data_IF_006257977872
#
_entry.id   IF_006257977872
#
_cell.length_a   1.000
_cell.length_b   1.000
_cell.length_c   1.000
_cell.angle_alpha   90.00
_cell.angle_beta   90.00
_cell.angle_gamma   90.00
#
_symmetry.space_group_name_H-M   'P 1'
#
loop_
_entity.id
_entity.type
_entity.pdbx_description
1 polymer ?
#
# COMPACT_ATOMS: atom_id res chain seq x y z
N UNK A 1 -81.54 -7.32 1.35
CA UNK A 1 -80.35 -7.88 2.00
C UNK A 1 -79.02 -7.80 1.19
N UNK A 2 -78.54 -7.17 0.60
CA UNK A 2 -77.04 -6.69 1.34
C UNK A 2 -76.41 -7.66 1.94
N UNK A 3 -75.47 -7.48 2.15
CA UNK A 3 -74.38 -6.85 0.76
C UNK A 3 -73.05 -8.11 1.35
N UNK A 4 -72.34 -7.69 -0.21
CA UNK A 4 -71.42 -8.70 0.03
C UNK A 4 -69.72 -7.98 0.68
N UNK A 5 -69.01 -9.07 1.45
CA UNK A 5 -67.46 -8.55 0.77
C UNK A 5 -66.80 -9.74 0.85
N UNK A 6 -66.17 -10.42 -0.41
CA UNK A 6 -64.90 -11.61 -0.14
C UNK A 6 -63.80 -10.87 -0.58
N UNK A 7 -62.18 -10.84 -0.76
CA UNK A 7 -61.46 -10.37 -1.41
C UNK A 7 -60.37 -9.50 -0.92
N UNK A 8 -59.96 -9.63 0.28
CA UNK A 8 -58.80 -8.76 0.22
C UNK A 8 -57.46 -9.71 0.84
N UNK A 9 -57.47 -10.73 0.49
CA UNK A 9 -55.82 -11.19 0.99
C UNK A 9 -55.07 -11.87 -0.19
N UNK A 10 -55.63 -11.43 -1.52
CA UNK A 10 -54.64 -11.91 -2.81
C UNK A 10 -53.80 -10.88 -3.26
N UNK A 11 -53.43 -9.52 -2.45
CA UNK A 11 -52.50 -8.39 -3.12
C UNK A 11 -51.11 -8.51 -2.39
N UNK A 12 -50.67 -9.21 -1.52
CA UNK A 12 -49.70 -8.82 -0.90
C UNK A 12 -48.72 -9.56 -0.96
N UNK A 13 -48.65 -10.38 -2.10
CA UNK A 13 -47.43 -11.31 -2.31
C UNK A 13 -47.59 -10.76 -3.89
N UNK A 14 -47.27 -9.70 -4.44
CA UNK A 14 -46.50 -9.71 -5.66
C UNK A 14 -45.52 -8.33 -5.13
N UNK A 15 -45.36 -7.65 -4.00
CA UNK A 15 -44.58 -6.41 -3.94
C UNK A 15 -42.73 -6.85 -3.31
N UNK A 16 -43.05 -7.66 -2.75
CA UNK A 16 -41.57 -8.48 -2.42
C UNK A 16 -40.84 -9.08 -3.75
N UNK A 17 -41.21 -9.44 -5.01
CA UNK A 17 -40.47 -10.46 -5.73
C UNK A 17 -39.42 -9.27 -6.99
N UNK A 18 -39.74 -8.01 -6.78
CA UNK A 18 -39.15 -6.65 -7.44
C UNK A 18 -38.26 -6.28 -6.66
N UNK A 19 -37.97 -6.39 -5.73
CA UNK A 19 -36.63 -5.76 -4.92
C UNK A 19 -35.59 -6.73 -4.43
N UNK A 20 -35.75 -8.07 -5.32
CA UNK A 20 -34.53 -8.61 -5.79
C UNK A 20 -33.89 -8.25 -7.33
N UNK A 21 -33.52 -6.72 -7.05
CA UNK A 21 -32.99 -5.90 -8.05
C UNK A 21 -31.88 -6.86 -8.07
N UNK A 22 -31.57 -8.26 -8.80
CA UNK A 22 -29.92 -8.37 -9.09
C UNK A 22 -29.29 -7.41 -9.19
N UNK A 23 -28.49 -6.98 -8.27
CA UNK A 23 -26.94 -5.87 -8.10
C UNK A 23 -26.48 -7.24 -8.95
N UNK A 24 -26.56 -7.26 -10.32
CA UNK A 24 -25.94 -7.66 -11.34
C UNK A 24 -24.88 -7.10 -11.16
N UNK A 25 -23.74 -6.75 -10.46
CA UNK A 25 -22.20 -6.54 -10.27
C UNK A 25 -22.20 -6.62 -11.27
N UNK A 26 -21.71 -5.88 -12.40
CA UNK A 26 -20.76 -5.92 -13.90
C UNK A 26 -19.59 -7.04 -13.53
N UNK A 27 -19.17 -7.61 -14.60
CA UNK A 27 -18.04 -8.15 -14.31
C UNK A 27 -16.62 -7.23 -14.72
N UNK A 28 -16.10 -6.89 -14.00
CA UNK A 28 -14.75 -6.21 -13.96
C UNK A 28 -14.47 -6.09 -15.56
N UNK A 29 -14.41 -5.29 -15.88
CA UNK A 29 -13.98 -4.88 -17.43
C UNK A 29 -12.71 -5.74 -17.84
N UNK A 30 -12.96 -6.23 -19.09
CA UNK A 30 -11.51 -7.35 -19.59
C UNK A 30 -10.32 -6.53 -19.75
N UNK A 31 -10.11 -5.35 -19.77
CA UNK A 31 -9.47 -4.30 -19.42
C UNK A 31 -8.34 -4.00 -18.32
N UNK A 32 -9.17 -4.10 -17.02
CA UNK A 32 -8.72 -4.33 -16.23
C UNK A 32 -7.95 -5.37 -15.66
N UNK A 33 -8.83 -6.65 -15.55
CA UNK A 33 -7.60 -7.79 -15.52
C UNK A 33 -6.58 -8.06 -16.11
N UNK A 34 -6.69 -7.54 -17.53
CA UNK A 34 -5.49 -7.70 -18.12
C UNK A 34 -4.03 -6.49 -17.77
N UNK A 35 -4.66 -5.62 -17.04
CA UNK A 35 -3.74 -4.70 -16.56
C UNK A 35 -3.08 -5.55 -15.32
N UNK A 36 -3.47 -5.99 -14.43
CA UNK A 36 -3.78 -6.54 -13.03
C UNK A 36 -2.69 -7.20 -13.16
N UNK A 37 -2.79 -8.59 -14.20
CA UNK A 37 -2.21 -9.36 -14.89
C UNK A 37 -0.85 -8.73 -15.06
N UNK A 38 -0.86 -8.12 -15.76
CA UNK A 38 0.71 -7.87 -16.36
C UNK A 38 1.36 -7.11 -15.64
N UNK A 39 0.75 -6.36 -14.40
CA UNK A 39 1.47 -5.86 -13.14
C UNK A 39 1.92 -7.09 -12.11
N UNK A 40 1.06 -8.12 -11.79
CA UNK A 40 1.37 -9.20 -11.04
C UNK A 40 2.74 -9.79 -11.63
N UNK A 41 2.54 -9.77 -13.68
CA UNK A 41 4.27 -10.53 -14.19
C UNK A 41 4.87 -9.47 -13.98
N UNK A 42 5.10 -8.09 -14.21
CA UNK A 42 5.79 -7.15 -14.07
C UNK A 42 6.71 -7.15 -12.53
N UNK A 43 6.09 -7.85 -11.19
CA UNK A 43 6.40 -7.44 -9.82
C UNK A 43 7.09 -8.79 -9.86
N UNK A 44 6.12 -10.28 -9.83
CA UNK A 44 6.42 -11.42 -9.30
C UNK A 44 7.36 -12.12 -10.71
N UNK A 45 7.28 -11.46 -11.92
CA UNK A 45 7.97 -12.44 -12.93
C UNK A 45 6.68 -14.05 -13.26
N UNK A 46 7.13 -14.37 -14.41
CA UNK A 46 6.33 -15.09 -15.08
C UNK A 46 6.57 -16.86 -14.68
N UNK A 47 7.64 -17.37 -14.14
CA UNK A 47 8.23 -18.68 -13.48
C UNK A 47 6.95 -18.81 -12.76
N UNK A 48 7.04 -19.97 -12.18
CA UNK A 48 6.38 -20.88 -11.10
C UNK A 48 7.17 -20.51 -9.84
N UNK A 49 8.24 -20.86 -10.33
CA UNK A 49 9.16 -19.85 -8.84
C UNK A 49 9.06 -18.69 -8.42
N UNK A 50 8.77 -17.79 -9.45
CA UNK A 50 8.64 -16.33 -8.75
C UNK A 50 7.00 -16.15 -8.39
N UNK A 51 6.60 -16.92 -8.65
CA UNK A 51 4.80 -16.63 -8.33
C UNK A 51 4.22 -17.84 -8.69
N UNK A 52 4.58 -18.14 -7.45
CA UNK A 52 3.83 -19.85 -6.92
C UNK A 52 1.77 -19.88 -6.81
N UNK A 53 1.40 -20.62 -7.25
CA UNK A 53 -0.22 -20.81 -6.57
C UNK A 53 -0.56 -20.41 -5.10
N UNK A 54 0.34 -20.21 -4.36
CA UNK A 54 0.05 -19.79 -3.09
C UNK A 54 -0.15 -18.12 -2.94
N UNK A 55 -0.07 -17.54 -3.87
CA UNK A 55 0.13 -15.98 -4.06
C UNK A 55 -1.36 -15.62 -5.19
N UNK A 56 -2.23 -15.10 -4.56
CA UNK A 56 -3.15 -15.04 -5.45
C UNK A 56 -3.29 -14.23 -5.90
N UNK A 57 -4.13 -12.81 -6.15
CA UNK A 57 -4.43 -11.75 -6.89
C UNK A 57 -3.80 -10.41 -5.66
N UNK A 58 -4.28 -9.44 -6.08
CA UNK A 58 -3.89 -8.29 -5.33
C UNK A 58 -4.75 -7.92 -4.04
N UNK A 59 -3.90 -7.60 -3.14
CA UNK A 59 -4.80 -7.48 -1.89
C UNK A 59 -5.94 -6.59 -1.56
N UNK A 60 -5.88 -5.83 -2.41
CA UNK A 60 -7.03 -4.64 -2.72
C UNK A 60 -8.16 -5.22 -3.41
N UNK A 61 -8.40 -6.29 -4.20
CA UNK A 61 -8.80 -6.68 -5.12
C UNK A 61 -10.38 -6.67 -4.74
N UNK A 62 -11.42 -6.25 -5.25
CA UNK A 62 -12.49 -6.36 -4.98
C UNK A 62 -13.39 -7.85 -4.68
N UNK A 63 -12.75 -8.70 -4.67
CA UNK A 63 -13.40 -10.17 -4.13
C UNK A 63 -12.57 -10.41 -2.39
N UNK A 64 -11.42 -9.82 -1.82
CA UNK A 64 -11.10 -10.06 -0.74
C UNK A 64 -11.35 -8.12 -0.08
N UNK A 65 -12.11 -7.25 -0.38
CA UNK A 65 -12.82 -6.48 0.40
C UNK A 65 -13.81 -6.68 0.72
N UNK A 66 -13.85 -6.68 2.35
CA UNK A 66 -15.39 -6.74 2.95
C UNK A 66 -16.09 -5.69 2.96
N UNK A 67 -17.26 -5.22 3.56
CA UNK A 67 -17.94 -3.89 3.31
C UNK A 67 -17.50 -3.35 4.82
N UNK A 68 -16.69 -3.28 5.37
CA UNK A 68 -16.34 -2.55 5.97
C UNK A 68 -14.77 -2.10 5.31
N UNK A 69 -14.15 -2.48 4.56
CA UNK A 69 -13.11 -1.66 3.94
C UNK A 69 -13.27 -0.94 2.89
N UNK A 70 -15.06 -0.84 2.04
CA UNK A 70 -15.54 -0.34 1.33
C UNK A 70 -15.35 0.65 1.64
N UNK A 71 -15.91 1.41 3.00
CA UNK A 71 -16.25 2.32 3.77
C UNK A 71 -14.92 3.30 3.93
N UNK A 72 -13.80 3.04 3.54
CA UNK A 72 -12.52 3.99 3.90
C UNK A 72 -12.35 5.07 3.60
N UNK A 73 -13.05 5.74 2.50
CA UNK A 73 -13.10 6.94 2.11
C UNK A 73 -14.30 7.61 2.23
N UNK A 74 -15.39 6.76 2.68
CA UNK A 74 -16.84 7.90 2.99
C UNK A 74 -16.68 8.64 3.91
N UNK A 75 -16.13 8.80 4.99
CA UNK A 75 -15.78 9.82 6.02
C UNK A 75 -14.97 11.27 5.21
N UNK A 76 -15.42 12.45 5.67
CA UNK A 76 -14.85 13.51 5.61
C UNK A 76 -13.96 14.04 6.69
N UNK A 77 -12.53 14.17 6.60
CA UNK A 77 -11.72 14.46 7.52
C UNK A 77 -11.88 15.98 7.87
N UNK A 78 -11.33 16.23 8.92
CA UNK A 78 -10.98 17.55 9.52
C UNK A 78 -9.76 17.81 9.16
N UNK A 79 -9.41 18.06 7.70
CA UNK A 79 -8.09 18.36 7.69
C UNK A 79 -8.42 19.86 6.24
N UNK A 80 -7.73 20.69 6.05
CA UNK A 80 -7.64 21.53 5.06
C UNK A 80 -6.35 21.78 4.41
N UNK A 81 -6.58 22.46 3.58
CA UNK A 81 -4.75 22.81 2.69
C UNK A 81 -3.98 23.87 3.63
N UNK A 82 -4.16 24.44 5.06
CA UNK A 82 -2.90 24.48 5.83
C UNK A 82 -2.92 23.58 7.02
N UNK A 83 -3.91 22.45 6.94
CA UNK A 83 -3.07 21.63 8.13
C UNK A 83 -1.87 20.87 7.18
N UNK A 84 -1.99 20.76 5.97
CA UNK A 84 -0.62 19.47 5.53
C UNK A 84 0.65 20.70 5.65
N UNK A 85 1.30 19.95 5.64
CA UNK A 85 3.45 20.34 5.77
C UNK A 85 3.53 20.23 4.65
N UNK A 86 5.10 20.39 5.00
CA UNK A 86 5.99 20.33 3.58
C UNK A 86 6.10 18.28 3.20
N UNK A 87 6.52 18.36 2.21
CA UNK A 87 6.43 16.78 1.72
C UNK A 87 7.49 16.18 2.11
N UNK A 88 7.53 15.01 2.33
CA UNK A 88 8.28 14.38 3.30
C UNK A 88 9.70 13.86 2.32
N UNK A 89 9.67 13.77 0.93
CA UNK A 89 10.26 12.89 0.33
C UNK A 89 10.53 14.13 -1.07
N UNK A 90 10.04 15.16 -1.44
CA UNK A 90 9.74 16.13 -2.27
C UNK A 90 9.15 15.37 -3.63
N UNK A 91 8.95 14.25 -3.48
CA UNK A 91 8.62 13.62 -5.33
C UNK A 91 7.35 12.96 -5.03
N UNK A 92 6.71 13.84 -6.01
CA UNK A 92 4.79 13.17 -6.31
C UNK A 92 5.15 12.09 -6.65
N UNK A 93 4.46 10.94 -6.68
CA UNK A 93 4.29 9.40 -6.85
C UNK A 93 3.58 9.27 -7.90
N UNK A 94 3.30 8.28 -8.50
CA UNK A 94 2.66 7.83 -10.03
C UNK A 94 1.26 7.62 -9.51
N UNK A 95 0.77 7.56 -8.37
CA UNK A 95 -0.73 7.71 -7.90
C UNK A 95 -1.08 8.36 -7.15
N UNK A 96 -0.30 9.34 -6.32
CA UNK A 96 -0.40 10.17 -5.25
C UNK A 96 0.36 11.40 -5.86
N UNK A 97 -0.15 12.89 -4.76
CA UNK A 97 0.77 13.88 -4.78
C UNK A 97 1.78 14.32 -3.75
N UNK A 98 1.74 12.98 -2.99
CA UNK A 98 3.00 13.17 -2.38
C UNK A 98 2.86 12.35 -0.88
N UNK A 99 3.71 11.95 0.06
CA UNK A 99 3.22 11.85 1.57
C UNK A 99 4.17 13.34 2.11
N UNK A 100 3.52 13.76 3.21
CA UNK A 100 3.53 15.36 4.15
C UNK A 100 3.30 15.10 5.32
N UNK A 101 3.84 15.76 5.53
CA UNK A 101 4.17 16.00 7.46
C UNK A 101 2.76 16.82 7.77
N UNK A 102 1.95 16.77 8.89
CA UNK A 102 1.12 17.82 8.93
C UNK A 102 1.20 18.50 10.16
N UNK A 103 0.39 19.71 10.01
CA UNK A 103 0.78 20.74 10.78
C UNK A 103 0.43 21.03 12.25
N UNK A 104 -0.59 20.08 12.25
CA UNK A 104 -1.80 20.09 13.59
C UNK A 104 -1.82 18.61 14.53
N UNK A 105 -2.35 18.54 15.52
CA UNK A 105 -2.12 17.16 15.81
C UNK A 105 -3.54 16.57 15.66
N UNK A 106 -3.73 15.44 15.38
CA UNK A 106 -4.86 14.76 14.79
C UNK A 106 -5.28 13.36 16.19
N UNK A 107 -6.37 13.61 15.93
CA UNK A 107 -7.37 12.02 16.57
C UNK A 107 -6.71 11.56 17.75
N UNK A 108 -5.82 12.47 18.94
CA UNK A 108 -5.18 11.67 19.49
C UNK A 108 -4.09 11.70 19.27
N UNK A 109 -3.15 11.77 18.42
CA UNK A 109 -1.62 12.22 17.71
C UNK A 109 -1.63 13.04 17.52
N UNK A 110 -0.18 13.03 17.90
CA UNK A 110 0.54 14.46 17.54
C UNK A 110 0.96 14.44 15.96
N UNK A 111 1.11 15.58 15.40
CA UNK A 111 1.48 16.31 14.21
C UNK A 111 2.76 15.45 13.86
N UNK A 112 3.54 15.09 15.01
CA UNK A 112 5.01 14.40 14.57
C UNK A 112 5.30 13.24 14.28
N UNK A 113 3.96 12.03 14.50
CA UNK A 113 3.59 11.03 15.09
C UNK A 113 2.79 10.33 13.81
N UNK A 114 2.65 11.62 12.88
CA UNK A 114 1.38 10.88 11.72
C UNK A 114 2.01 11.82 10.47
N UNK A 115 1.68 11.33 9.33
CA UNK A 115 1.80 11.54 7.83
C UNK A 115 0.43 10.97 7.26
N UNK A 116 0.25 12.03 6.12
CA UNK A 116 -0.56 12.18 5.28
C UNK A 116 -0.23 11.73 3.98
N UNK A 117 -0.90 10.52 2.80
CA UNK A 117 -0.67 10.77 2.07
C UNK A 117 -2.32 10.67 1.35
N UNK A 118 -1.77 12.15 0.39
CA UNK A 118 -3.05 12.68 -0.75
C UNK A 118 -2.87 12.03 -2.07
N UNK A 119 -4.36 11.15 -2.42
CA UNK A 119 -4.00 10.16 -3.44
C UNK A 119 -4.31 11.45 -5.05
N UNK A 120 -3.82 10.78 -5.94
CA UNK A 120 -4.39 11.39 -6.87
C UNK A 120 -5.95 11.57 -7.63
N UNK A 121 -6.21 10.17 -7.63
CA UNK A 121 -7.26 9.78 -8.13
C UNK A 121 -8.90 11.03 -7.96
N UNK A 122 -9.04 11.51 -8.78
CA UNK A 122 -10.05 12.14 -8.72
C UNK A 122 -11.30 11.41 -8.03
N UNK A 123 -11.98 12.02 -7.04
CA UNK A 123 -13.52 11.32 -6.46
C UNK A 123 -14.67 11.38 -7.43
N UNK A 124 -14.81 10.30 -8.61
CA UNK A 124 -16.02 10.52 -9.59
C UNK A 124 -16.71 9.83 -9.01
N UNK A 125 -17.78 9.75 -9.73
CA UNK A 125 -19.33 8.88 -10.11
C UNK A 125 -19.07 7.33 -8.99
N UNK A 126 -17.82 7.11 -9.89
CA UNK A 126 -17.48 5.43 -9.61
C UNK A 126 -16.67 5.41 -8.15
N UNK A 127 -16.75 6.14 -7.11
CA UNK A 127 -16.08 6.13 -6.21
C UNK A 127 -14.46 6.32 -6.45
N UNK A 128 -14.03 5.87 -4.94
CA UNK A 128 -12.08 5.52 -5.10
C UNK A 128 -11.78 4.29 -5.62
N UNK A 129 -11.21 4.11 -6.52
CA UNK A 129 -10.55 2.26 -7.02
C UNK A 129 -10.17 1.69 -5.81
N UNK A 130 -10.52 0.65 -5.82
CA UNK A 130 -10.33 -0.71 -5.08
C UNK A 130 -8.96 -0.97 -4.76
N UNK A 131 -8.01 -0.20 -5.50
CA UNK A 131 -6.34 -0.78 -5.30
C UNK A 131 -6.05 0.72 -4.46
N UNK A 132 -6.82 1.54 -3.90
CA UNK A 132 -6.77 2.23 -2.56
C UNK A 132 -6.99 1.88 -1.63
N UNK A 133 -8.08 1.17 -1.50
CA UNK A 133 -8.93 0.91 -0.46
C UNK A 133 -7.64 -0.49 0.26
N UNK A 134 -7.20 -1.54 -0.73
CA UNK A 134 -6.43 -2.17 -0.70
C UNK A 134 -5.20 -2.16 0.29
N UNK A 135 -4.65 -0.41 -0.10
CA UNK A 135 -4.03 -0.18 0.56
C UNK A 135 -4.16 0.16 2.21
N UNK A 136 -5.32 0.92 2.56
CA UNK A 136 -6.14 1.22 3.79
C UNK A 136 -5.93 -0.44 4.55
N UNK A 137 -6.58 -1.04 3.57
CA UNK A 137 -6.50 -2.67 4.45
C UNK A 137 -5.52 -3.19 4.87
N UNK A 138 -4.19 -2.86 4.22
CA UNK A 138 -2.65 -3.31 4.26
C UNK A 138 -2.41 -2.70 5.55
N UNK A 139 -2.49 -1.58 5.87
CA UNK A 139 -2.52 -0.78 6.76
C UNK A 139 -2.75 -1.13 7.91
N UNK A 140 -4.02 -1.20 8.05
CA UNK A 140 -5.13 -2.02 9.15
C UNK A 140 -4.05 -3.14 9.29
N UNK A 141 -4.24 -3.95 8.86
CA UNK A 141 -3.79 -5.40 9.17
C UNK A 141 -2.16 -5.19 9.60
N UNK A 142 -1.26 -4.58 9.21
CA UNK A 142 -0.07 -3.78 10.03
C UNK A 142 -0.12 -3.05 10.82
N UNK A 143 -1.24 -2.23 11.43
CA UNK A 143 -0.98 -1.55 12.73
C UNK A 143 -0.67 -0.27 11.97
N UNK A 144 -0.40 0.38 10.97
CA UNK A 144 -0.01 1.45 10.39
C UNK A 144 -1.04 2.42 10.43
N UNK A 145 -2.16 2.41 10.02
CA UNK A 145 -3.46 2.68 9.65
C UNK A 145 -3.46 4.28 11.03
N UNK A 146 -3.98 5.18 10.51
CA UNK A 146 -4.74 6.33 11.86
C UNK A 146 -6.31 6.31 11.51
N UNK A 147 -6.29 6.89 9.94
CA UNK A 147 -7.57 7.23 9.11
C UNK A 147 -7.50 7.55 8.33
N UNK A 148 -8.68 7.42 7.21
CA UNK A 148 -8.66 7.46 6.01
C UNK A 148 -9.87 8.54 5.50
N UNK A 149 -10.50 8.97 4.52
CA UNK A 149 -11.48 9.99 4.15
C UNK A 149 -10.87 10.79 3.10
N UNK A 150 -12.13 11.80 2.97
CA UNK A 150 -11.79 12.47 1.45
C UNK A 150 -11.53 14.08 2.41
N UNK A 151 -10.98 14.83 2.22
CA UNK A 151 -10.42 16.25 2.49
C UNK A 151 -10.15 17.38 1.53
N UNK A 152 -10.61 18.57 1.84
CA UNK A 152 -10.01 19.47 0.51
C UNK A 152 -8.58 20.05 0.95
N UNK A 153 -7.69 19.17 0.77
CA UNK A 153 -6.20 19.48 1.22
C UNK A 153 -5.63 20.04 0.14
N UNK A 154 -5.84 19.81 -1.35
CA UNK A 154 -5.56 20.18 -2.24
C UNK A 154 -5.28 22.08 -2.44
N UNK A 155 -4.15 22.32 -2.68
CA UNK A 155 -4.01 23.68 -3.23
C UNK A 155 -5.43 25.25 -3.61
N UNK A 156 -6.36 24.26 -4.93
CA UNK A 156 -7.57 24.94 -5.00
C UNK A 156 -8.46 24.17 -4.42
N UNK A 157 -8.36 23.70 -3.17
CA UNK A 157 -9.60 23.28 -2.30
C UNK A 157 -10.27 22.05 -2.95
N UNK A 158 -9.77 21.77 -3.90
CA UNK A 158 -10.77 20.32 -4.25
C UNK A 158 -10.46 19.58 -3.41
N UNK A 159 -11.59 18.47 -3.57
CA UNK A 159 -11.50 17.31 -1.88
C UNK A 159 -10.76 16.48 -2.94
N UNK A 160 -9.75 15.40 -2.20
CA UNK A 160 -9.05 14.21 -2.11
C UNK A 160 -9.25 13.13 -1.16
N UNK A 161 -8.98 12.38 -2.41
CA UNK A 161 -8.68 10.83 -1.10
C UNK A 161 -7.51 11.42 0.13
N UNK A 162 -7.58 10.73 1.21
CA UNK A 162 -6.50 10.85 2.22
C UNK A 162 -6.23 9.74 2.86
N UNK A 163 -5.27 9.49 3.22
CA UNK A 163 -4.68 8.42 4.00
C UNK A 163 -3.56 8.24 5.03
N UNK A 164 -4.49 8.71 6.32
CA UNK A 164 -3.28 9.13 7.50
C UNK A 164 -2.75 7.87 8.38
N UNK A 165 -1.27 7.85 8.18
CA UNK A 165 -0.70 6.68 8.62
C UNK A 165 0.43 7.27 9.57
N UNK A 166 0.66 6.36 11.11
CA UNK A 166 1.59 6.75 11.45
C UNK A 166 3.14 6.96 11.01
N UNK A 167 3.64 7.49 11.40
CA UNK A 167 4.92 7.66 11.32
C UNK A 167 5.96 6.79 11.60
N UNK A 168 6.90 6.15 10.80
CA UNK A 168 7.76 4.92 11.45
C UNK A 168 9.15 5.76 10.80
N UNK A 169 9.76 5.89 12.74
CA UNK A 169 10.98 6.53 12.66
C UNK A 169 12.12 5.32 12.07
N UNK A 170 13.21 6.46 11.55
CA UNK A 170 14.23 5.95 10.41
C UNK A 170 14.59 7.06 9.82
N UNK A 171 15.64 6.38 8.58
CA UNK A 171 16.53 7.10 7.87
C UNK A 171 16.41 6.26 6.19
N UNK A 172 15.86 7.25 5.04
CA UNK A 172 16.49 6.75 3.86
C UNK A 172 17.91 6.84 3.93
N UNK A 173 17.83 4.99 3.58
CA UNK A 173 19.74 5.05 3.37
C UNK A 173 20.30 6.28 1.92
N UNK A 174 19.97 6.10 1.40
CA UNK A 174 20.38 6.67 0.13
C UNK A 174 20.49 8.51 0.58
N UNK A 175 20.01 8.91 1.33
CA UNK A 175 20.22 10.62 2.43
C UNK A 175 21.35 10.20 3.24
N UNK A 176 21.97 9.23 3.67
CA UNK A 176 22.86 9.15 4.87
C UNK A 176 24.32 8.76 4.30
N UNK A 177 25.16 9.55 5.18
CA UNK A 177 26.30 9.70 5.18
C UNK A 177 27.37 8.91 4.58
N UNK A 178 26.79 7.95 5.75
CA UNK A 178 27.53 6.63 5.28
C UNK A 178 27.40 5.98 4.15
N UNK A 179 26.07 5.92 3.60
CA UNK A 179 25.95 5.11 2.69
C UNK A 179 26.64 6.43 1.29
N UNK A 180 26.80 7.72 1.23
CA UNK A 180 26.85 8.17 0.09
C UNK A 180 28.37 8.42 -0.08
N UNK A 181 28.92 7.98 1.44
CA UNK A 181 30.51 8.13 1.07
C UNK A 181 30.91 6.54 0.83
N UNK A 182 30.45 5.58 1.06
CA UNK A 182 30.65 4.47 1.03
C UNK A 182 30.84 4.11 -0.58
N UNK A 183 31.91 3.18 -0.71
CA UNK A 183 32.13 2.32 -2.24
C UNK A 183 30.91 1.40 -2.34
N UNK A 184 31.01 1.22 -3.96
CA UNK A 184 29.87 -0.09 -3.98
C UNK A 184 29.24 -0.95 -3.78
N UNK A 185 30.60 -1.60 -3.15
CA UNK A 185 30.76 -2.72 -2.53
C UNK A 185 30.38 -3.04 -0.92
N UNK A 186 30.63 -1.87 -0.13
CA UNK A 186 30.18 -1.07 1.42
C UNK A 186 28.77 -0.48 1.45
N UNK A 187 28.22 -0.19 -0.12
CA UNK A 187 26.64 -0.13 -0.28
C UNK A 187 25.95 -1.64 -0.46
N UNK A 188 26.61 -2.44 -1.48
CA UNK A 188 26.06 -3.62 -1.31
C UNK A 188 26.05 -4.66 0.20
N UNK A 189 27.03 -4.55 0.73
CA UNK A 189 26.82 -4.99 2.37
C UNK A 189 25.92 -4.62 3.27
N UNK A 190 25.96 -3.23 3.43
CA UNK A 190 24.86 -2.55 3.85
C UNK A 190 23.21 -2.91 3.39
N UNK A 191 22.93 -3.20 2.28
CA UNK A 191 21.52 -3.76 1.54
C UNK A 191 21.58 -4.80 1.82
N UNK A 192 22.71 -5.68 2.15
CA UNK A 192 22.58 -6.92 2.07
C UNK A 192 22.97 -7.35 3.47
N UNK A 193 23.07 -6.82 4.40
CA UNK A 193 22.54 -7.10 5.99
C UNK A 193 21.19 -6.33 6.26
N UNK A 194 19.91 -5.92 5.88
CA UNK A 194 19.39 -5.48 5.43
C UNK A 194 18.29 -6.85 5.18
N UNK A 195 18.52 -7.43 4.52
CA UNK A 195 17.63 -8.60 3.52
C UNK A 195 17.17 -9.55 4.79
N UNK A 196 17.78 -9.67 5.67
CA UNK A 196 16.97 -10.85 6.43
C UNK A 196 16.14 -10.04 7.13
N UNK A 197 16.42 -9.06 7.88
CA UNK A 197 15.38 -8.12 8.26
C UNK A 197 14.06 -8.29 7.90
N UNK A 198 14.21 -7.80 6.51
CA UNK A 198 13.11 -7.73 6.00
C UNK A 198 12.21 -8.72 5.53
N UNK A 199 12.94 -9.40 5.01
CA UNK A 199 11.97 -10.88 4.78
C UNK A 199 11.56 -11.05 6.33
N UNK A 200 12.29 -11.23 7.13
CA UNK A 200 11.34 -11.80 8.24
C UNK A 200 10.28 -10.68 8.53
N UNK A 201 10.10 -9.62 8.52
CA UNK A 201 8.85 -8.99 8.34
C UNK A 201 7.63 -9.23 7.23
N UNK A 202 8.28 -9.85 6.41
CA UNK A 202 7.83 -10.01 5.06
C UNK A 202 6.91 -11.41 5.29
N UNK A 203 7.36 -12.09 5.45
CA UNK A 203 7.12 -13.63 5.76
C UNK A 203 6.14 -13.85 7.29
N UNK A 204 6.39 -13.17 8.43
CA UNK A 204 5.67 -13.05 9.23
C UNK A 204 3.78 -11.92 8.78
N UNK A 205 4.18 -11.22 8.03
CA UNK A 205 2.91 -9.86 7.40
C UNK A 205 2.16 -11.67 5.82
N UNK A 206 3.07 -12.22 5.54
CA UNK A 206 2.03 -13.12 4.79
C UNK A 206 1.35 -14.60 5.45
N UNK A 207 1.91 -14.90 6.71
CA UNK A 207 1.24 -15.77 7.43
C UNK A 207 0.56 -15.44 8.34
N UNK A 208 1.23 -14.38 9.05
CA UNK A 208 -0.31 -14.18 10.49
C UNK A 208 -1.26 -12.92 9.60
N UNK A 209 -0.90 -11.87 8.59
CA UNK A 209 -1.41 -11.33 8.24
C UNK A 209 -2.35 -11.51 6.70
N UNK A 210 -1.88 -12.57 6.11
CA UNK A 210 -2.35 -13.28 4.69
C UNK A 210 -1.69 -12.15 3.42
N UNK A 211 -1.17 -11.42 4.15
CA UNK A 211 -0.35 -10.27 2.91
C UNK A 211 1.17 -10.53 2.51
N UNK A 212 1.48 -10.37 1.21
CA UNK A 212 3.10 -10.16 1.08
C UNK A 212 2.78 -9.17 0.47
N UNK A 213 4.05 -8.37 0.78
CA UNK A 213 4.70 -6.86 -0.06
C UNK A 213 5.67 -7.67 -0.79
N UNK A 214 5.71 -7.32 -2.18
CA UNK A 214 6.33 -7.13 -3.06
C UNK A 214 6.89 -6.02 -3.98
N UNK A 215 6.66 -5.06 -3.51
CA UNK A 215 7.40 -3.77 -3.84
C UNK A 215 8.57 -3.44 -3.30
N UNK A 216 10.19 -3.90 -3.18
CA UNK A 216 11.00 -3.84 -2.54
C UNK A 216 12.02 -2.91 -3.43
N UNK A 217 12.19 -1.65 -2.88
CA UNK A 217 13.23 -0.80 -3.46
C UNK A 217 13.44 -0.16 -1.90
N UNK A 218 14.78 0.51 -2.37
CA UNK A 218 15.17 1.57 -1.11
C UNK A 218 14.62 2.85 -0.36
N UNK A 219 13.44 2.78 -1.62
CA UNK A 219 13.21 4.00 -1.26
C UNK A 219 11.82 3.55 -0.37
N UNK A 220 11.25 2.71 0.18
CA UNK A 220 10.65 1.77 0.90
C UNK A 220 10.46 1.30 1.68
N UNK A 221 11.85 1.60 1.96
CA UNK A 221 12.70 1.17 3.36
C UNK A 221 13.44 2.76 4.31
N UNK A 222 13.36 2.33 5.30
CA UNK A 222 13.78 3.16 6.61
C UNK A 222 14.37 2.18 7.41
N UNK A 223 16.00 2.79 7.74
CA UNK A 223 16.54 2.18 8.34
C UNK A 223 17.32 2.81 9.65
N UNK A 224 16.99 2.23 10.61
CA UNK A 224 17.71 2.75 11.90
C UNK A 224 18.59 3.65 11.96
N UNK A 225 18.63 5.03 12.13
CA UNK A 225 19.58 5.99 12.30
C UNK A 225 19.20 7.39 12.55
N UNK A 226 19.90 8.36 12.97
CA UNK A 226 19.44 9.76 13.37
C UNK A 226 19.65 10.61 12.47
N UNK A 227 18.46 11.83 12.27
CA UNK A 227 18.22 12.70 11.36
C UNK A 227 18.18 14.12 11.85
N UNK A 228 18.84 14.77 12.11
CA UNK A 228 18.82 16.18 12.45
C UNK A 228 19.16 17.22 11.32
N UNK A 229 19.14 18.53 10.99
CA UNK A 229 18.93 19.73 10.06
C UNK A 229 20.08 19.76 9.42
N UNK A 230 21.23 19.33 10.01
CA UNK A 230 22.92 19.32 9.19
C UNK A 230 23.10 17.55 8.78
N UNK A 231 22.65 16.57 9.53
CA UNK A 231 23.43 15.74 9.03
C UNK A 231 22.10 14.37 9.40
N UNK A 232 22.22 13.62 8.72
CA UNK A 232 21.22 11.87 8.25
C UNK A 232 22.39 10.98 8.14
N UNK A 233 22.15 10.72 9.05
CA UNK A 233 22.95 9.27 9.91
C UNK A 233 22.36 7.30 9.80
N UNK A 234 22.91 6.36 9.40
CA UNK A 234 22.54 5.25 9.87
C UNK A 234 23.17 4.36 10.55
N UNK A 235 22.70 3.62 11.50
CA UNK A 235 23.49 3.07 12.87
C UNK A 235 24.18 1.90 11.71
N UNK A 236 25.37 1.35 11.84
CA UNK A 236 26.22 0.73 11.58
C UNK A 236 26.73 0.25 12.50
N UNK A 237 26.54 -1.53 13.17
CA UNK A 237 25.75 -2.67 12.34
C UNK A 237 24.70 -2.02 11.32
N UNK A 238 23.70 -2.80 10.47
CA UNK A 238 22.57 -2.26 10.25
C UNK A 238 21.82 -3.27 11.63
N UNK A 239 20.71 -3.19 12.22
CA UNK A 239 19.90 -3.68 13.02
C UNK A 239 18.68 -3.25 12.99
N UNK A 240 18.06 -2.62 12.35
CA UNK A 240 16.76 -2.23 12.13
C UNK A 240 16.77 -1.40 10.66
N UNK A 241 15.45 -2.57 9.96
CA UNK A 241 14.98 -1.65 8.72
C UNK A 241 13.58 -1.69 9.04
N UNK A 242 12.86 -1.07 8.46
CA UNK A 242 11.21 -1.08 8.55
C UNK A 242 10.45 -1.14 6.78
N UNK A 243 9.59 -1.79 6.66
CA UNK A 243 9.13 -1.80 5.29
C UNK A 243 8.05 -0.57 5.00
N UNK A 244 8.43 0.37 4.00
CA UNK A 244 6.91 1.24 3.59
C UNK A 244 6.37 0.95 2.22
N UNK A 245 5.34 1.91 2.11
CA UNK A 245 4.52 1.72 0.76
C UNK A 245 4.03 0.55 0.55
N UNK A 246 2.62 1.02 0.94
CA UNK A 246 1.55 -0.52 1.08
C UNK A 246 0.89 -0.32 -0.33
N UNK A 247 1.06 0.48 -0.93
CA UNK A 247 0.31 1.24 -2.02
C UNK A 247 0.10 0.19 -3.55
N UNK A 248 -0.71 0.19 -4.07
CA UNK A 248 -0.70 -0.69 -5.31
C UNK A 248 0.59 -0.41 -6.26
N UNK A 249 1.21 -1.36 -6.96
CA UNK A 249 0.81 -2.67 -6.92
C UNK A 249 1.19 -3.31 -6.54
N UNK A 250 1.97 -2.66 -4.89
CA UNK A 250 3.32 -3.76 -4.05
C UNK A 250 2.56 -4.97 -3.00
N UNK A 251 0.92 -4.56 -2.97
CA UNK A 251 0.59 -5.83 -1.83
C UNK A 251 -0.16 -7.22 -1.92
N UNK A 252 0.10 -8.39 -2.34
CA UNK A 252 -0.90 -9.42 -2.58
C UNK A 252 -1.40 -10.08 -1.32
N UNK A 253 -2.58 -10.77 -2.08
CA UNK A 253 -2.89 -11.67 -1.11
C UNK A 253 -2.11 -13.07 -1.09
N UNK A 254 -1.84 -13.91 0.30
CA UNK A 254 -1.53 -15.22 0.08
C UNK A 254 -2.67 -16.14 0.66
N UNK A 255 -2.33 -17.09 0.20
CA UNK A 255 -3.42 -18.58 0.33
C UNK A 255 -3.09 -18.44 2.14
N UNK A 256 -4.38 -18.82 2.87
CA UNK A 256 -3.93 -19.20 4.27
C UNK A 256 -3.27 -20.51 5.06
N UNK A 257 -3.18 -21.03 3.92
CA UNK A 257 -2.78 -22.41 4.86
C UNK A 257 -0.85 -22.34 4.30
N UNK A 258 -0.15 -21.33 3.58
CA UNK A 258 1.30 -20.97 3.58
C UNK A 258 1.88 -20.58 4.58
N UNK A 259 3.11 -21.34 5.07
CA UNK A 259 4.14 -21.55 5.83
C UNK A 259 5.29 -21.05 5.81
N UNK A 260 5.52 -20.11 6.99
CA UNK A 260 6.89 -19.47 6.87
C UNK A 260 7.70 -19.95 5.91
N UNK A 261 8.27 -21.13 6.03
CA UNK A 261 9.21 -21.61 5.02
C UNK A 261 8.92 -21.37 3.57
N UNK A 262 8.21 -22.15 3.20
CA UNK A 262 7.47 -21.62 2.01
C UNK A 262 7.76 -20.20 1.64
N UNK A 263 7.28 -19.14 1.99
CA UNK A 263 7.27 -17.57 1.98
C UNK A 263 8.87 -17.52 1.81
N UNK A 264 9.58 -18.12 3.09
CA UNK A 264 11.01 -17.94 3.19
C UNK A 264 11.80 -18.20 1.59
N UNK A 265 11.36 -19.61 1.68
CA UNK A 265 12.65 -19.81 0.52
C UNK A 265 11.72 -19.03 -1.17
N UNK A 266 10.88 -18.38 -0.96
CA UNK A 266 10.67 -17.82 -2.75
C UNK A 266 10.83 -16.27 -2.14
N UNK A 267 10.24 -15.66 -1.67
CA UNK A 267 10.28 -14.18 -0.97
C UNK A 267 12.09 -13.53 -1.67
N UNK A 268 13.11 -14.37 -1.71
CA UNK A 268 14.31 -13.60 -1.77
C UNK A 268 14.71 -13.82 -3.13
N UNK A 269 14.44 -15.06 -4.12
CA UNK A 269 14.80 -14.69 -5.63
C UNK A 269 14.14 -13.66 -5.88
N UNK A 270 13.04 -12.54 -5.81
CA UNK A 270 12.68 -11.07 -5.65
C UNK A 270 13.90 -10.21 -5.82
N UNK A 271 14.37 -10.30 -4.61
CA UNK A 271 15.40 -9.26 -3.74
C UNK A 271 16.56 -9.18 -4.65
N UNK A 272 16.97 -10.43 -5.44
CA UNK A 272 18.42 -10.39 -5.82
C UNK A 272 17.97 -9.01 -7.09
N UNK A 273 17.00 -8.73 -7.63
CA UNK A 273 16.37 -7.93 -8.55
C UNK A 273 17.27 -6.56 -8.55
N UNK A 274 17.19 -6.09 -6.91
CA UNK A 274 17.08 -4.85 -7.16
C UNK A 274 18.83 -4.43 -7.22
N UNK A 275 19.30 -5.66 -6.72
CA UNK A 275 20.56 -5.85 -7.18
C UNK A 275 21.40 -5.69 -9.03
N UNK A 276 20.74 -6.89 -9.41
CA UNK A 276 20.05 -6.93 -10.70
C UNK A 276 20.72 -5.06 -11.95
N UNK A 277 19.26 -4.65 -10.86
CA UNK A 277 19.06 -3.24 -12.03
C UNK A 277 20.40 -2.27 -11.81
N UNK A 278 20.98 -2.19 -10.28
CA UNK A 278 21.91 -1.40 -9.93
C UNK A 278 23.34 -1.94 -10.55
N UNK A 279 23.77 -3.65 -10.82
CA UNK A 279 24.67 -4.01 -11.87
C UNK A 279 24.65 -3.66 -13.00
N UNK A 280 23.43 -3.93 -14.00
CA UNK A 280 23.24 -3.02 -14.91
C UNK A 280 23.52 -1.81 -15.33
N UNK A 281 22.79 -0.67 -14.35
CA UNK A 281 23.29 0.57 -14.32
C UNK A 281 25.00 0.53 -14.61
N UNK A 282 25.92 0.28 -13.20
CA UNK A 282 26.89 0.29 -13.42
C UNK A 282 27.57 -0.14 -14.70
N UNK A 283 27.18 -1.11 -15.21
CA UNK A 283 28.08 -2.11 -16.60
C UNK A 283 27.97 -0.64 -17.45
N UNK A 284 26.47 0.03 -17.67
CA UNK A 284 26.43 0.90 -18.56
C UNK A 284 27.00 2.32 -18.22
N UNK A 285 27.81 2.60 -16.77
CA UNK A 285 28.16 3.55 -16.94
C UNK A 285 29.77 3.77 -17.06
N UNK A 286 30.13 2.34 -17.01
CA UNK A 286 31.88 1.94 -17.98
C UNK A 286 32.70 1.63 -16.36
N UNK A 287 31.63 1.44 -15.47
CA UNK A 287 32.27 1.78 -13.65
C UNK A 287 32.69 0.47 -13.54
N UNK A 288 32.91 -0.95 -14.24
CA UNK A 288 32.68 -2.13 -13.85
C UNK A 288 33.93 -2.77 -15.32
N UNK A 289 35.14 -2.90 -15.13
CA UNK A 289 35.89 -3.89 -15.86
C UNK A 289 35.63 -5.22 -15.48
#
# INVERSE_FOLDING_TARGET
MCTASSSILFRLLLFVSILLAAITHAAPSSLSLSYDKAMKEELLGTTKERNPPWILEFYGDYAYLDEEDRTAFTKILDLDTQDIGDPIDGNRGRNNDGVAKLKKDYSGYTKDEVVVKVLREPIGDRGIGDRYIGEVKALKAVGLYVDSGIAPVRPDKTKAAVIMMKKLDGVPIKETIEYKHADPEQRERMLGDAKPMIRKQVVNWAVTKGILHADFHRNNLLFGGTRTATHISVNLPISEVKVLDFGYPGILKVDKGVTEQQVWEECMSGYDVINEKEAKIRKKEGKVQ
#
